data_IF_427177527821
#
_entry.id   IF_427177527821
#
_cell.length_a   1.000
_cell.length_b   1.000
_cell.length_c   1.000
_cell.angle_alpha   90.00
_cell.angle_beta   90.00
_cell.angle_gamma   90.00
#
_symmetry.space_group_name_H-M   'P 1'
#
loop_
_entity.id
_entity.type
_entity.pdbx_description
1 polymer ?
#
# COMPACT_ATOMS: atom_id res chain seq x y z
N UNK A 1 35.65 45.30 14.52
CA UNK A 1 34.58 45.01 13.06
C UNK A 1 34.16 43.68 12.84
N UNK A 2 35.58 42.32 13.24
CA UNK A 2 35.35 41.13 12.96
C UNK A 2 34.45 40.68 13.45
N UNK A 3 34.56 40.34 15.09
CA UNK A 3 33.52 40.11 16.38
C UNK A 3 32.29 40.16 15.90
N UNK A 4 31.68 41.56 15.79
CA UNK A 4 30.52 41.69 15.06
C UNK A 4 29.88 41.13 13.78
N UNK A 5 31.13 40.94 13.48
CA UNK A 5 30.05 39.91 11.56
C UNK A 5 30.30 38.43 12.32
N UNK A 6 31.05 37.82 13.24
CA UNK A 6 30.95 36.93 13.47
C UNK A 6 30.02 36.63 14.50
N UNK A 7 29.61 37.35 15.23
CA UNK A 7 28.53 37.12 16.28
C UNK A 7 26.89 37.33 15.03
N UNK A 8 27.04 38.61 14.12
CA UNK A 8 25.99 38.58 13.47
C UNK A 8 25.46 37.14 12.52
N UNK A 9 26.46 36.56 12.13
CA UNK A 9 26.55 34.98 11.51
C UNK A 9 26.05 34.27 12.33
N UNK A 10 26.60 33.75 13.12
CA UNK A 10 26.53 33.22 14.66
C UNK A 10 24.55 33.64 14.81
N UNK A 11 24.11 34.50 14.90
CA UNK A 11 22.64 34.94 15.36
C UNK A 11 22.12 34.57 14.40
N UNK A 12 22.59 34.82 12.72
CA UNK A 12 21.38 34.15 11.58
C UNK A 12 21.53 32.74 11.82
N UNK A 13 22.33 32.03 11.95
CA UNK A 13 22.86 30.44 12.53
C UNK A 13 21.26 30.33 12.76
N UNK A 14 21.25 30.36 14.35
CA UNK A 14 20.78 30.08 15.16
C UNK A 14 18.99 30.83 14.90
N UNK A 15 18.92 31.62 14.29
CA UNK A 15 17.28 31.99 13.93
C UNK A 15 16.96 31.06 12.51
N UNK A 16 17.45 30.36 11.72
CA UNK A 16 17.46 29.91 10.62
C UNK A 16 17.05 28.27 10.97
N UNK A 17 17.80 28.00 12.28
CA UNK A 17 17.46 26.77 13.14
C UNK A 17 16.20 26.90 13.84
N UNK A 18 15.90 28.44 14.40
CA UNK A 18 14.55 28.29 15.75
C UNK A 18 13.69 27.99 14.32
N UNK A 19 13.89 28.98 13.01
CA UNK A 19 12.69 29.34 11.80
C UNK A 19 11.93 27.85 11.79
N UNK A 20 13.27 26.60 11.34
CA UNK A 20 12.73 25.11 10.74
C UNK A 20 12.04 24.76 12.08
N UNK A 21 12.65 25.04 13.17
CA UNK A 21 12.07 24.20 14.10
C UNK A 21 10.49 24.83 14.39
N UNK A 22 10.61 25.74 14.54
CA UNK A 22 9.08 26.52 14.70
C UNK A 22 7.95 26.06 13.85
N UNK A 23 8.69 26.59 12.48
CA UNK A 23 7.44 25.80 11.43
C UNK A 23 6.85 24.69 11.82
N UNK A 24 7.76 23.87 12.27
CA UNK A 24 7.02 22.01 11.97
C UNK A 24 6.52 21.90 13.70
N UNK A 25 6.92 22.89 14.35
CA UNK A 25 5.89 22.72 15.51
C UNK A 25 4.46 23.48 15.41
N UNK A 26 4.49 25.15 14.47
CA UNK A 26 3.63 25.65 14.18
C UNK A 26 2.32 24.57 13.64
N UNK A 27 3.14 24.05 12.50
CA UNK A 27 1.96 22.63 11.85
C UNK A 27 1.89 21.52 12.33
N UNK A 28 2.32 21.45 13.44
CA UNK A 28 1.68 20.32 14.67
C UNK A 28 0.66 20.87 15.17
N UNK A 29 0.63 22.00 15.36
CA UNK A 29 -0.66 22.76 16.09
C UNK A 29 -1.44 22.79 15.63
N UNK A 30 -1.37 23.82 14.03
CA UNK A 30 -2.55 24.05 13.70
C UNK A 30 -2.91 23.73 11.96
N UNK A 31 -1.90 22.62 11.64
CA UNK A 31 -1.90 21.95 10.52
C UNK A 31 -3.24 20.59 10.40
N UNK A 32 -3.80 20.64 8.75
CA UNK A 32 -4.89 19.75 9.00
C UNK A 32 -4.41 18.46 9.22
N UNK A 33 -5.21 17.62 10.23
CA UNK A 33 -4.93 16.34 10.17
C UNK A 33 -5.20 15.04 9.23
N UNK A 34 -4.29 14.57 8.46
CA UNK A 34 -4.70 13.46 7.93
C UNK A 34 -3.84 12.09 8.54
N UNK A 35 -4.89 10.75 8.12
CA UNK A 35 -4.31 9.77 8.06
C UNK A 35 -4.02 9.42 6.92
N UNK A 36 -2.60 8.55 6.72
CA UNK A 36 -1.84 8.07 5.89
C UNK A 36 -1.79 6.52 6.29
N UNK A 37 -2.16 5.95 5.48
CA UNK A 37 -2.10 4.32 5.20
C UNK A 37 -0.52 3.61 4.73
N UNK A 38 0.46 3.15 5.81
CA UNK A 38 1.52 2.90 5.40
C UNK A 38 1.26 1.35 4.37
N UNK A 39 1.92 1.28 3.66
CA UNK A 39 1.99 -0.28 2.68
C UNK A 39 2.32 -0.94 3.36
N UNK A 40 1.57 -2.06 3.26
CA UNK A 40 1.99 -3.70 4.17
C UNK A 40 3.55 -3.70 4.92
N UNK A 41 4.16 -4.06 5.91
CA UNK A 41 4.96 -4.00 6.86
C UNK A 41 5.53 -5.31 6.02
N UNK A 42 6.80 -5.76 5.13
CA UNK A 42 7.45 -7.04 5.11
C UNK A 42 7.98 -7.36 6.52
N UNK A 43 7.74 -8.12 7.46
CA UNK A 43 8.59 -8.99 8.51
C UNK A 43 10.20 -8.80 8.28
N UNK A 44 10.59 -9.08 6.89
CA UNK A 44 12.27 -9.41 6.63
C UNK A 44 12.59 -8.04 6.11
N UNK A 45 12.29 -6.39 5.72
CA UNK A 45 12.66 -5.32 5.88
C UNK A 45 13.42 -5.08 7.26
N UNK A 46 14.72 -5.12 7.21
CA UNK A 46 15.80 -5.05 8.51
C UNK A 46 15.22 -3.44 9.13
N UNK A 47 15.05 -3.15 9.78
CA UNK A 47 14.88 -1.48 10.43
C UNK A 47 16.50 -1.46 11.03
N UNK A 48 17.18 -0.42 10.52
CA UNK A 48 18.64 -0.29 10.39
C UNK A 48 18.17 1.26 11.42
N UNK A 49 18.76 0.47 12.71
CA UNK A 49 18.43 1.48 14.18
C UNK A 49 17.55 2.05 15.16
N UNK A 50 17.86 3.14 15.32
CA UNK A 50 16.97 4.39 16.66
C UNK A 50 15.77 4.67 15.76
N UNK A 51 15.13 4.55 13.95
CA UNK A 51 14.04 4.61 13.64
C UNK A 51 13.13 3.86 12.87
N UNK A 52 11.71 3.78 12.69
CA UNK A 52 11.04 3.37 11.64
C UNK A 52 10.98 4.15 10.41
N UNK A 53 11.37 2.82 9.60
CA UNK A 53 11.20 2.98 7.78
C UNK A 53 9.95 2.98 7.55
N UNK A 54 8.64 4.03 7.14
CA UNK A 54 7.77 4.17 7.19
C UNK A 54 7.44 4.06 5.01
N UNK A 55 6.85 3.43 4.47
CA UNK A 55 6.26 3.05 3.27
C UNK A 55 4.89 3.35 2.72
N UNK A 56 4.86 4.66 2.38
CA UNK A 56 2.96 5.02 2.37
C UNK A 56 2.19 4.19 1.16
N UNK A 57 0.55 4.17 1.12
CA UNK A 57 0.68 3.74 -0.11
C UNK A 57 0.68 4.61 -1.19
N UNK A 58 0.34 6.49 -0.45
CA UNK A 58 0.61 7.21 -2.07
C UNK A 58 2.01 7.52 -2.11
N UNK A 59 2.84 7.03 -1.70
CA UNK A 59 4.29 7.32 -2.17
C UNK A 59 4.36 6.34 -3.80
N UNK A 60 3.81 5.51 -4.16
CA UNK A 60 3.83 4.80 -5.52
C UNK A 60 2.12 5.81 -6.36
N UNK A 61 2.40 6.69 -7.24
CA UNK A 61 2.31 7.48 -8.19
C UNK A 61 1.65 6.76 -8.83
N UNK A 62 -0.10 6.29 -9.78
CA UNK A 62 0.10 5.41 -11.00
C UNK A 62 -0.11 6.40 -12.05
N UNK A 63 0.62 6.33 -13.22
CA UNK A 63 0.67 6.98 -14.29
C UNK A 63 -0.88 8.22 -14.73
N UNK A 64 -1.59 7.31 -14.33
CA UNK A 64 -3.29 8.20 -14.55
C UNK A 64 -3.75 9.35 -13.94
N UNK A 65 -2.72 9.56 -12.76
CA UNK A 65 -3.28 10.44 -11.98
C UNK A 65 -2.25 11.37 -11.70
N UNK A 66 -1.37 11.47 -12.75
CA UNK A 66 0.07 11.90 -12.98
C UNK A 66 -0.83 13.02 -13.74
N UNK A 67 -0.54 14.93 -13.59
CA UNK A 67 -0.54 16.24 -14.19
C UNK A 67 0.42 16.69 -14.49
N UNK A 68 0.62 17.69 -15.56
CA UNK A 68 1.52 18.88 -15.55
C UNK A 68 2.41 18.22 -15.98
N UNK A 69 3.74 18.08 -16.01
CA UNK A 69 5.57 17.94 -16.31
C UNK A 69 5.41 16.14 -15.75
N UNK A 70 4.86 16.01 -14.91
CA UNK A 70 4.76 14.92 -13.86
C UNK A 70 3.63 13.65 -15.08
N UNK A 71 3.22 14.11 -16.18
CA UNK A 71 2.94 13.00 -16.89
C UNK A 71 3.60 13.00 -17.85
N UNK A 72 4.64 13.21 -18.21
CA UNK A 72 5.92 13.87 -19.52
C UNK A 72 6.80 12.19 -18.62
N UNK A 73 6.67 12.11 -17.09
CA UNK A 73 7.78 11.65 -16.52
C UNK A 73 7.02 10.09 -16.44
N UNK A 74 6.09 9.84 -16.35
CA UNK A 74 5.78 8.48 -16.60
C UNK A 74 5.31 7.93 -17.80
N UNK A 75 6.15 8.28 -18.79
CA UNK A 75 6.16 8.00 -20.12
C UNK A 75 7.51 7.78 -20.75
N UNK A 76 8.10 5.97 -20.18
CA UNK A 76 9.38 5.49 -20.41
C UNK A 76 10.53 4.93 -19.12
N UNK A 77 11.13 4.17 -19.34
CA UNK A 77 11.83 3.87 -18.36
C UNK A 77 13.47 4.04 -19.00
N UNK A 78 13.78 5.11 -18.31
CA UNK A 78 15.15 6.13 -18.95
C UNK A 78 15.88 5.72 -17.86
N UNK A 79 17.06 5.20 -17.44
CA UNK A 79 17.51 5.35 -16.04
C UNK A 79 18.46 6.78 -16.21
N UNK A 80 18.64 7.85 -16.78
CA UNK A 80 19.41 8.77 -16.80
C UNK A 80 18.28 10.15 -16.76
N UNK A 81 17.40 9.73 -17.28
CA UNK A 81 16.60 10.80 -17.20
C UNK A 81 15.75 10.37 -16.00
N UNK A 82 15.29 9.30 -15.42
CA UNK A 82 15.02 9.21 -13.99
C UNK A 82 16.25 10.05 -12.95
N UNK A 83 17.51 10.24 -13.07
CA UNK A 83 18.05 10.56 -12.15
C UNK A 83 18.14 12.61 -12.27
N UNK A 84 17.85 12.79 -13.40
CA UNK A 84 16.76 14.31 -13.93
C UNK A 84 16.03 14.96 -12.80
N UNK A 85 15.29 13.47 -12.86
CA UNK A 85 14.16 14.01 -12.36
C UNK A 85 14.12 13.97 -10.76
N UNK A 86 15.09 13.57 -10.28
CA UNK A 86 15.22 13.15 -9.07
C UNK A 86 15.26 14.25 -8.03
N UNK A 87 14.73 14.20 -6.56
CA UNK A 87 14.62 15.44 -5.79
C UNK A 87 13.82 16.61 -6.52
N UNK A 88 13.22 16.39 -7.47
CA UNK A 88 12.16 17.55 -8.25
C UNK A 88 10.94 17.70 -7.30
N UNK A 89 10.35 18.92 -6.98
CA UNK A 89 9.29 19.13 -5.95
C UNK A 89 8.55 18.65 -6.72
N UNK A 90 7.13 18.26 -5.80
CA UNK A 90 5.89 17.26 -6.40
C UNK A 90 4.81 18.11 -5.29
N UNK A 91 3.50 18.23 -5.65
CA UNK A 91 2.56 18.36 -4.86
C UNK A 91 0.92 16.73 -4.97
N UNK A 92 1.06 15.67 -4.39
CA UNK A 92 -0.21 15.24 -4.09
C UNK A 92 -0.83 15.86 -3.69
N UNK A 93 -1.99 15.80 -4.32
CA UNK A 93 -3.10 16.42 -4.10
C UNK A 93 -4.05 15.07 -3.45
N UNK A 94 -4.97 15.53 -2.27
CA UNK A 94 -5.13 14.41 -1.45
C UNK A 94 -6.99 14.76 -0.88
N UNK A 95 -7.73 13.86 -1.10
CA UNK A 95 -8.76 13.87 -0.18
C UNK A 95 -9.23 12.94 0.83
N UNK A 96 -9.96 13.30 1.65
CA UNK A 96 -10.44 11.93 2.43
C UNK A 96 -11.56 11.36 1.99
N UNK A 97 -11.23 10.04 2.15
CA UNK A 97 -12.40 9.12 1.91
C UNK A 97 -13.25 9.05 2.98
N UNK A 98 -14.45 8.16 2.70
CA UNK A 98 -15.74 7.79 3.47
C UNK A 98 -14.60 6.88 5.05
N UNK A 99 -13.47 6.50 4.89
CA UNK A 99 -13.15 5.96 6.21
C UNK A 99 -12.16 6.88 7.22
N UNK A 100 -11.95 8.05 6.50
CA UNK A 100 -11.22 8.99 7.07
C UNK A 100 -9.55 8.66 7.09
N UNK A 101 -9.30 8.18 5.49
CA UNK A 101 -8.14 7.99 5.16
C UNK A 101 -7.70 8.62 3.81
N UNK A 102 -6.11 9.26 3.85
CA UNK A 102 -6.01 10.05 3.02
C UNK A 102 -5.78 9.20 1.72
N UNK A 103 -6.67 9.77 0.46
CA UNK A 103 -6.51 9.01 -0.93
C UNK A 103 -5.94 10.05 -1.91
N UNK A 104 -4.88 9.52 -2.51
CA UNK A 104 -4.70 10.32 -3.76
C UNK A 104 -5.28 11.04 -4.84
N UNK A 105 -5.26 12.16 -4.89
CA UNK A 105 -6.98 12.19 -6.29
C UNK A 105 -5.31 12.49 -7.45
N UNK A 106 -4.27 13.50 -6.99
CA UNK A 106 -3.67 13.94 -8.49
C UNK A 106 -2.09 13.99 -8.17
N UNK A 107 -1.51 14.11 -8.83
CA UNK A 107 0.18 14.56 -8.36
C UNK A 107 0.70 15.50 -9.88
N UNK A 108 1.20 16.46 -9.20
CA UNK A 108 1.67 17.95 -10.20
C UNK A 108 2.63 18.75 -9.71
N UNK A 109 3.50 19.04 -10.77
CA UNK A 109 4.80 19.93 -9.96
C UNK A 109 4.41 21.33 -10.05
N UNK A 110 3.01 21.67 -9.71
CA UNK A 110 2.65 23.02 -9.36
C UNK A 110 1.80 22.35 -8.11
N UNK A 111 1.47 23.57 -7.07
CA UNK A 111 0.60 23.24 -6.13
C UNK A 111 -0.82 23.40 -6.37
N UNK A 112 -1.72 22.50 -6.04
CA UNK A 112 -3.25 22.61 -6.08
C UNK A 112 -4.03 23.76 -5.92
N UNK A 113 -4.97 24.42 -6.16
CA UNK A 113 -5.51 25.18 -6.31
C UNK A 113 -6.37 25.47 -4.95
N UNK A 114 -6.66 24.60 -4.42
CA UNK A 114 -7.93 24.58 -3.50
C UNK A 114 -7.60 23.13 -2.82
N UNK A 115 -8.07 22.67 -1.81
CA UNK A 115 -8.02 20.99 -1.08
C UNK A 115 -6.47 21.41 -0.15
N UNK A 116 -6.97 20.11 0.51
CA UNK A 116 -5.35 19.55 1.41
C UNK A 116 -4.30 19.20 0.21
N UNK A 117 -3.02 19.06 0.11
CA UNK A 117 -1.88 18.37 -0.60
C UNK A 117 -0.77 18.36 -0.04
N UNK A 118 -0.11 17.42 0.11
CA UNK A 118 1.33 16.58 0.59
C UNK A 118 2.52 17.10 -0.44
N UNK A 119 3.50 18.06 0.19
CA UNK A 119 4.56 18.50 -0.73
C UNK A 119 5.72 17.33 -0.65
N UNK A 120 5.51 16.96 -1.91
CA UNK A 120 7.27 15.84 -1.83
C UNK A 120 8.33 15.89 -2.81
N UNK A 121 9.10 15.16 -2.78
CA UNK A 121 9.81 14.77 -3.89
C UNK A 121 9.92 13.28 -4.86
N UNK A 122 10.47 13.67 -5.47
CA UNK A 122 10.50 12.65 -6.63
C UNK A 122 11.75 11.46 -6.40
N UNK A 123 11.04 10.49 -6.09
CA UNK A 123 12.35 9.39 -6.08
C UNK A 123 12.65 8.43 -6.99
N UNK A 124 11.76 8.51 -7.71
CA UNK A 124 12.04 7.33 -8.88
C UNK A 124 10.47 7.65 -9.63
N UNK A 125 10.86 7.48 -11.15
CA UNK A 125 9.65 7.14 -12.49
C UNK A 125 9.99 6.48 -13.28
N UNK A 126 8.92 5.05 -13.82
CA UNK A 126 8.65 4.75 -14.78
C UNK A 126 7.44 4.92 -15.65
N UNK A 127 7.23 3.69 -16.59
CA UNK A 127 6.09 4.00 -17.08
C UNK A 127 4.98 3.35 -16.19
N UNK A 128 4.92 2.97 -15.06
CA UNK A 128 3.85 2.86 -14.32
C UNK A 128 3.52 4.08 -13.28
N UNK A 129 4.26 4.91 -13.51
CA UNK A 129 4.00 6.02 -12.60
C UNK A 129 4.82 6.67 -11.93
N UNK A 130 4.77 7.68 -11.24
CA UNK A 130 6.34 8.54 -10.13
C UNK A 130 5.73 7.77 -8.49
N UNK A 131 7.53 7.65 -7.91
CA UNK A 131 7.51 7.38 -6.77
C UNK A 131 7.95 8.74 -6.17
N UNK A 132 7.50 8.79 -5.09
CA UNK A 132 6.81 10.27 -4.18
C UNK A 132 7.49 9.92 -2.68
N UNK A 133 8.60 10.94 -2.61
CA UNK A 133 8.89 10.88 -0.73
C UNK A 133 8.14 12.35 -0.35
N UNK A 134 7.74 12.02 1.09
CA UNK A 134 6.80 13.24 1.21
C UNK A 134 7.92 13.95 2.90
N UNK A 135 9.12 12.98 3.30
CA UNK A 135 9.89 13.59 4.28
C UNK A 135 9.41 13.11 5.69
N UNK A 136 8.47 12.28 5.77
CA UNK A 136 8.00 11.95 6.72
C UNK A 136 8.17 10.28 6.80
N UNK A 137 8.74 9.60 6.10
CA UNK A 137 9.24 8.25 6.37
C UNK A 137 10.13 7.88 7.24
N UNK A 138 10.91 8.58 7.65
CA UNK A 138 11.43 7.90 9.02
C UNK A 138 10.68 8.69 10.43
N UNK A 139 10.19 7.53 10.77
CA UNK A 139 9.83 7.61 12.04
C UNK A 139 10.94 7.66 13.42
N UNK A 140 11.43 8.80 13.81
CA UNK A 140 12.65 8.50 14.82
C UNK A 140 11.88 8.28 16.30
N UNK A 141 12.82 7.42 16.78
CA UNK A 141 12.10 7.02 18.69
C UNK A 141 13.36 6.54 18.87
N UNK A 142 13.21 6.72 20.77
CA UNK A 142 14.11 5.89 21.12
C UNK A 142 14.25 4.21 20.78
N UNK A 143 15.17 3.67 21.12
CA UNK A 143 15.22 2.95 20.64
C UNK A 143 14.42 1.27 21.50
N UNK A 144 14.24 1.34 22.19
CA UNK A 144 13.70 0.36 22.98
C UNK A 144 11.46 0.63 22.54
N UNK A 145 11.75 2.06 22.06
CA UNK A 145 10.38 2.26 21.24
C UNK A 145 10.39 1.84 20.54
N UNK A 146 11.53 1.55 19.29
CA UNK A 146 11.47 1.49 17.99
C UNK A 146 11.60 -0.64 17.70
N UNK A 147 11.93 -1.21 19.21
CA UNK A 147 11.81 -2.23 18.86
C UNK A 147 10.69 -2.94 19.78
N UNK A 148 9.53 -2.30 19.94
CA UNK A 148 8.21 -2.40 20.48
C UNK A 148 7.40 -2.50 19.30
N UNK A 149 7.84 -1.71 18.34
CA UNK A 149 7.34 -1.32 17.49
C UNK A 149 7.58 -2.54 15.94
N UNK A 150 8.55 -2.48 15.83
CA UNK A 150 8.70 -3.82 15.11
C UNK A 150 8.28 -5.24 16.05
N UNK A 151 8.27 -5.61 17.16
CA UNK A 151 7.37 -6.26 17.53
C UNK A 151 6.38 -6.67 17.47
N UNK A 152 5.42 -5.77 17.47
CA UNK A 152 4.24 -5.11 17.33
C UNK A 152 3.63 -5.67 15.84
N UNK A 153 4.63 -5.45 14.96
CA UNK A 153 4.73 -5.51 13.12
C UNK A 153 4.77 -6.89 13.86
N UNK A 154 6.11 -7.67 13.65
CA UNK A 154 5.63 -9.10 13.58
C UNK A 154 4.72 -9.67 14.35
N UNK A 155 4.05 -9.52 15.38
CA UNK A 155 2.67 -9.74 16.15
C UNK A 155 1.43 -9.58 15.37
N UNK A 156 1.54 -8.17 14.75
CA UNK A 156 0.41 -7.86 13.85
C UNK A 156 0.59 -7.72 12.16
N UNK A 157 1.27 -9.34 11.90
CA UNK A 157 1.63 -9.26 10.93
C UNK A 157 0.28 -9.15 9.85
N UNK A 158 0.52 -8.32 8.92
CA UNK A 158 -0.93 -8.26 7.56
C UNK A 158 -1.34 -6.94 8.18
N UNK A 159 -1.32 -6.51 9.11
CA UNK A 159 -2.00 -4.81 9.62
C UNK A 159 -1.54 -3.89 9.08
N UNK A 160 -1.89 -3.22 8.62
CA UNK A 160 -1.50 -2.07 8.01
C UNK A 160 -1.03 -0.98 9.02
N UNK A 161 -0.04 -0.19 8.97
CA UNK A 161 -0.63 0.90 10.12
C UNK A 161 -1.11 2.24 9.45
N UNK A 162 -1.57 2.99 10.12
CA UNK A 162 -2.34 4.38 9.79
C UNK A 162 -1.35 5.64 10.37
N UNK A 163 -1.07 6.71 10.08
CA UNK A 163 -0.26 7.53 10.43
C UNK A 163 -1.02 8.94 10.53
N UNK A 164 -0.95 9.60 11.57
CA UNK A 164 -1.63 10.83 11.65
C UNK A 164 -0.87 11.64 11.43
N UNK A 165 -0.89 12.67 10.42
CA UNK A 165 -0.07 13.76 10.04
C UNK A 165 -0.60 14.64 10.39
N UNK A 166 -0.11 16.08 10.60
CA UNK A 166 -0.26 17.20 10.52
C UNK A 166 0.37 17.71 9.18
N UNK A 167 -0.68 18.79 8.09
CA UNK A 167 -0.23 19.34 6.89
C UNK A 167 -0.61 20.89 6.94
N UNK A 168 0.58 21.34 6.80
CA UNK A 168 0.64 23.04 7.01
C UNK A 168 -0.11 23.27 5.25
N UNK A 169 -0.05 24.50 5.71
CA UNK A 169 -0.58 25.31 4.04
C UNK A 169 0.46 25.46 2.88
N UNK A 170 1.92 24.88 3.27
CA UNK A 170 2.72 24.56 2.17
C UNK A 170 2.72 23.22 1.51
N UNK A 171 1.79 22.46 2.19
CA UNK A 171 1.49 20.80 2.23
C UNK A 171 3.05 20.58 3.14
N UNK A 172 4.08 20.79 3.71
CA UNK A 172 4.61 20.39 4.26
C UNK A 172 4.05 19.37 5.44
N UNK A 173 4.28 18.14 5.52
CA UNK A 173 3.52 17.14 6.66
C UNK A 173 4.56 16.93 7.91
N UNK A 174 4.14 16.56 8.69
CA UNK A 174 4.63 16.32 10.12
C UNK A 174 3.70 15.31 10.73
N UNK A 175 4.56 14.41 10.96
CA UNK A 175 4.24 13.22 11.69
C UNK A 175 3.53 13.06 13.06
N UNK A 176 2.61 12.62 13.54
CA UNK A 176 2.00 13.24 15.14
C UNK A 176 1.81 11.65 15.80
N UNK A 177 1.07 10.55 15.19
CA UNK A 177 0.75 9.52 15.91
C UNK A 177 0.48 8.55 15.00
N UNK A 178 0.69 7.13 15.40
CA UNK A 178 0.24 6.04 14.87
C UNK A 178 -0.61 5.13 15.37
N UNK A 179 -1.08 4.10 14.86
CA UNK A 179 -2.12 3.24 15.28
C UNK A 179 -2.00 1.84 14.29
N UNK A 180 -2.37 0.78 14.47
CA UNK A 180 -2.84 -0.35 13.92
C UNK A 180 -3.51 -0.73 13.44
N UNK A 181 -4.10 -0.80 12.39
CA UNK A 181 -5.59 -1.26 11.56
C UNK A 181 -6.24 -3.03 12.22
N UNK A 182 -6.90 -2.94 13.23
CA UNK A 182 -7.29 -3.76 13.92
C UNK A 182 -7.31 -4.91 13.10
N UNK A 183 -7.82 -4.97 11.57
CA UNK A 183 -8.03 -6.10 10.61
C UNK A 183 -6.57 -6.45 10.30
N UNK A 184 -5.82 -7.45 10.27
CA UNK A 184 -4.95 -7.77 9.79
C UNK A 184 -5.25 -8.97 8.34
N UNK A 185 -4.59 -9.07 6.72
CA UNK A 185 -4.65 -10.46 6.25
C UNK A 185 -2.90 -10.70 5.78
N UNK A 186 -3.16 -12.00 6.05
CA UNK A 186 -1.55 -12.90 5.43
C UNK A 186 -2.43 -13.65 4.64
N UNK A 187 -1.49 -14.96 4.35
CA UNK A 187 -1.90 -15.87 3.33
C UNK A 187 -0.60 -16.74 3.30
N UNK A 188 -0.99 -17.73 2.95
CA UNK A 188 0.00 -19.08 2.90
C UNK A 188 -0.50 -19.65 1.11
N UNK A 189 0.24 -20.22 0.72
CA UNK A 189 0.56 -20.11 -1.14
C UNK A 189 -0.32 -21.61 -1.06
N UNK A 190 -0.95 -22.04 -2.06
CA UNK A 190 -1.23 -23.55 -2.07
C UNK A 190 -0.48 -24.07 -3.56
N UNK A 191 0.42 -24.57 -3.28
CA UNK A 191 1.20 -24.65 -4.40
C UNK A 191 0.53 -26.37 -4.84
N UNK A 192 0.24 -26.98 -5.69
CA UNK A 192 0.20 -28.15 -6.28
C UNK A 192 1.49 -28.94 -5.83
N UNK A 193 1.54 -29.71 -5.38
CA UNK A 193 2.71 -31.10 -5.26
C UNK A 193 3.37 -30.67 -6.38
N UNK A 194 4.46 -30.89 -6.42
CA UNK A 194 5.74 -31.34 -7.35
C UNK A 194 5.07 -32.52 -7.93
N UNK A 195 5.69 -32.65 -9.43
CA UNK A 195 5.60 -33.84 -10.06
C UNK A 195 6.78 -34.82 -9.53
N UNK A 196 6.24 -36.12 -9.04
CA UNK A 196 6.79 -36.90 -8.89
C UNK A 196 8.39 -36.81 -9.35
N UNK A 197 9.54 -37.01 -8.94
CA UNK A 197 10.92 -36.85 -9.09
C UNK A 197 11.31 -37.00 -10.99
N UNK A 198 12.14 -36.34 -11.13
CA UNK A 198 12.17 -35.74 -12.61
C UNK A 198 12.98 -36.65 -13.46
N UNK A 199 12.52 -37.67 -14.07
CA UNK A 199 13.22 -38.48 -14.87
C UNK A 199 14.10 -37.88 -15.62
N UNK A 200 15.46 -38.62 -15.53
CA UNK A 200 16.37 -38.39 -16.24
C UNK A 200 15.77 -38.89 -17.68
N UNK A 201 16.45 -37.20 -18.54
CA UNK A 201 15.96 -37.10 -19.85
C UNK A 201 15.15 -36.31 -19.83
N UNK A 202 14.58 -35.70 -19.15
CA UNK A 202 13.03 -34.99 -19.36
C UNK A 202 13.38 -33.59 -19.25
N UNK A 203 13.21 -32.69 -20.12
CA UNK A 203 13.29 -30.86 -19.98
C UNK A 203 13.09 -30.50 -19.06
N UNK A 204 13.79 -29.55 -18.21
CA UNK A 204 12.82 -29.06 -17.05
C UNK A 204 11.47 -28.31 -17.53
N UNK A 205 10.54 -28.68 -16.54
CA UNK A 205 9.39 -28.16 -16.27
C UNK A 205 9.87 -27.19 -15.14
N UNK A 206 8.99 -25.13 -15.09
CA UNK A 206 9.00 -24.54 -14.14
C UNK A 206 8.27 -25.55 -13.27
N UNK A 207 8.33 -25.08 -11.29
CA UNK A 207 7.70 -25.52 -10.70
C UNK A 207 6.08 -25.25 -10.93
N UNK A 208 4.70 -26.09 -10.74
CA UNK A 208 3.36 -25.20 -11.13
C UNK A 208 3.16 -24.61 -10.44
N UNK A 209 2.87 -23.67 -11.15
CA UNK A 209 2.34 -22.13 -10.36
C UNK A 209 1.55 -22.26 -9.44
N UNK A 210 1.20 -21.19 -9.26
CA UNK A 210 0.25 -21.28 -7.84
C UNK A 210 -1.30 -21.26 -7.96
N UNK A 211 -1.79 -22.18 -6.98
CA UNK A 211 -3.00 -22.92 -7.82
C UNK A 211 -3.91 -22.37 -6.58
N UNK A 212 -3.80 -21.96 -5.65
CA UNK A 212 -4.99 -21.29 -4.72
C UNK A 212 -3.77 -20.84 -3.88
N UNK A 213 -4.60 -19.84 -2.76
CA UNK A 213 -4.39 -19.24 -1.62
C UNK A 213 -5.32 -19.61 -0.60
N UNK A 214 -4.54 -19.68 0.80
CA UNK A 214 -5.06 -19.64 2.60
C UNK A 214 -5.27 -18.19 2.60
N UNK A 215 -6.17 -17.21 2.63
CA UNK A 215 -5.91 -15.96 2.87
C UNK A 215 -6.57 -16.46 4.57
N UNK A 216 -5.57 -15.55 5.59
CA UNK A 216 -6.13 -15.15 7.06
C UNK A 216 -6.73 -14.11 7.23
N UNK A 217 -7.58 -13.91 7.42
CA UNK A 217 -8.09 -12.72 8.54
C UNK A 217 -7.85 -12.55 10.07
N UNK A 218 -7.27 -11.56 10.02
CA UNK A 218 -6.84 -11.82 11.52
C UNK A 218 -7.28 -10.35 12.47
N UNK A 219 -8.35 -10.29 13.42
CA UNK A 219 -8.63 -9.41 14.86
C UNK A 219 -7.67 -8.85 15.50
N UNK A 220 -6.81 -8.16 15.76
CA UNK A 220 -5.75 -8.07 15.77
C UNK A 220 -5.96 -6.37 17.34
N UNK A 221 -7.76 -6.50 16.95
CA UNK A 221 -7.64 -4.70 17.86
C UNK A 221 -8.54 -6.08 19.62
N UNK A 222 -8.77 -5.31 20.23
CA UNK A 222 -9.47 -5.13 21.53
C UNK A 222 -11.01 -5.60 21.81
N UNK A 223 -11.74 -5.37 20.09
CA UNK A 223 -13.04 -5.28 20.58
C UNK A 223 -13.11 -6.50 19.46
N UNK A 224 -14.69 -6.84 19.51
CA UNK A 224 -15.41 -7.74 18.33
C UNK A 224 -15.41 -6.67 17.09
N UNK A 225 -14.52 -7.13 15.84
CA UNK A 225 -14.91 -7.03 14.48
C UNK A 225 -16.08 -7.75 13.74
N UNK A 226 -16.49 -7.62 12.75
CA UNK A 226 -17.52 -8.65 11.56
C UNK A 226 -16.55 -8.16 10.00
N UNK A 227 -16.49 -9.40 9.60
CA UNK A 227 -15.98 -9.54 8.17
C UNK A 227 -17.23 -9.98 7.72
N UNK A 228 -17.09 -9.42 5.88
CA UNK A 228 -18.09 -10.49 5.40
C UNK A 228 -17.51 -10.94 4.07
N UNK A 229 -17.41 -12.39 4.33
CA UNK A 229 -16.99 -13.49 4.02
C UNK A 229 -18.41 -14.19 2.45
N UNK A 230 -18.03 -12.91 1.37
CA UNK A 230 -18.68 -13.61 0.16
C UNK A 230 -18.40 -14.85 -0.34
N UNK A 231 -19.10 -15.60 -1.19
CA UNK A 231 -18.89 -17.32 -1.47
C UNK A 231 -17.33 -16.96 -2.74
N UNK A 232 -16.93 -17.64 -2.88
CA UNK A 232 -15.52 -18.14 -4.15
C UNK A 232 -15.17 -16.56 -4.02
N UNK A 233 -14.68 -15.88 -2.45
CA UNK A 233 -13.53 -14.96 -2.80
C UNK A 233 -14.05 -13.73 -2.72
N UNK A 234 -15.35 -13.48 -3.37
CA UNK A 234 -16.34 -11.93 -3.70
C UNK A 234 -15.38 -11.16 -2.56
N UNK A 235 -15.66 -11.29 -1.78
CA UNK A 235 -14.82 -10.11 -0.83
C UNK A 235 -13.56 -9.57 -0.79
N UNK A 236 -12.96 -10.53 -1.67
CA UNK A 236 -11.44 -10.23 -2.04
C UNK A 236 -10.96 -9.50 -3.89
N UNK A 237 -10.00 -8.95 -4.24
CA UNK A 237 -9.99 -8.29 -4.92
C UNK A 237 -8.55 -8.60 -5.25
N UNK A 238 -8.30 -8.97 -6.59
CA UNK A 238 -6.37 -9.13 -7.28
C UNK A 238 -6.23 -7.74 -7.97
N UNK A 239 -4.88 -7.03 -6.92
CA UNK A 239 -4.35 -5.80 -7.39
C UNK A 239 -2.77 -5.83 -7.90
N UNK A 240 -2.63 -5.30 -9.71
CA UNK A 240 -1.00 -5.54 -9.65
C UNK A 240 -0.52 -4.53 -8.91
N UNK A 241 0.92 -5.37 -8.42
CA UNK A 241 1.86 -4.39 -7.41
C UNK A 241 2.66 -3.72 -8.45
N UNK A 242 3.04 -2.75 -8.71
CA UNK A 242 3.67 -1.49 -9.14
C UNK A 242 5.38 -1.52 -8.50
N UNK A 243 5.39 -2.06 -7.48
CA UNK A 243 6.53 -2.12 -6.84
C UNK A 243 8.02 -2.16 -7.56
N UNK A 244 8.15 -3.19 -8.58
CA UNK A 244 9.26 -3.22 -9.08
C UNK A 244 8.83 -3.95 -10.80
N UNK A 245 9.20 -3.24 -11.87
CA UNK A 245 9.42 -3.30 -13.38
C UNK A 245 8.42 -3.35 -13.96
N UNK A 246 6.57 -2.85 -13.32
CA UNK A 246 5.60 -2.96 -13.76
C UNK A 246 5.15 -4.27 -13.75
N UNK A 247 3.81 -4.33 -13.33
CA UNK A 247 2.88 -5.73 -13.83
C UNK A 247 2.29 -5.45 -14.93
N UNK A 248 2.68 -6.56 -15.97
CA UNK A 248 2.18 -6.96 -17.54
C UNK A 248 0.32 -7.44 -17.49
N UNK A 249 0.32 -8.11 -16.49
CA UNK A 249 -0.98 -8.54 -16.00
C UNK A 249 -2.26 -7.66 -15.62
N UNK A 250 -3.57 -7.65 -15.12
CA UNK A 250 -4.21 -7.45 -15.25
C UNK A 250 -6.04 -8.48 -14.75
N UNK A 251 -6.19 -8.82 -13.54
CA UNK A 251 -7.10 -9.05 -13.25
C UNK A 251 -8.91 -9.02 -14.17
N UNK A 252 -9.00 -9.85 -14.78
CA UNK A 252 -10.00 -9.73 -15.56
C UNK A 252 -11.22 -9.76 -14.39
N UNK A 253 -11.47 -9.58 -13.38
CA UNK A 253 -12.33 -9.14 -12.37
C UNK A 253 -12.18 -7.90 -12.09
N UNK A 254 -11.19 -6.75 -12.39
CA UNK A 254 -10.65 -5.96 -11.96
C UNK A 254 -12.55 -4.51 -12.28
N UNK A 255 -12.72 -4.79 -13.32
CA UNK A 255 -14.18 -4.12 -13.99
C UNK A 255 -15.27 -4.84 -13.70
N UNK A 256 -15.46 -5.91 -12.70
CA UNK A 256 -16.41 -6.66 -12.53
C UNK A 256 -16.93 -5.77 -11.57
N UNK A 257 -18.24 -5.56 -11.03
CA UNK A 257 -19.08 -5.38 -9.53
C UNK A 257 -20.12 -6.54 -9.60
N UNK A 258 -20.12 -7.46 -10.23
CA UNK A 258 -20.93 -8.60 -10.14
C UNK A 258 -20.85 -9.12 -8.84
N UNK A 259 -20.87 -8.67 -7.88
CA UNK A 259 -20.93 -9.40 -6.39
C UNK A 259 -22.10 -9.60 -5.64
N UNK A 260 -22.41 -10.67 -5.25
CA UNK A 260 -23.56 -11.65 -4.85
C UNK A 260 -23.97 -10.33 -3.77
N UNK A 261 -25.12 -10.01 -3.47
CA UNK A 261 -25.88 -9.09 -1.96
C UNK A 261 -25.69 -10.30 -0.99
N UNK A 262 -24.70 -9.56 -0.01
CA UNK A 262 -24.55 -9.76 1.68
C UNK A 262 -26.01 -10.66 1.91
N UNK A 263 -25.80 -11.82 2.82
CA UNK A 263 -26.62 -12.46 3.37
C UNK A 263 -26.07 -12.68 5.14
N UNK A 264 -26.90 -12.97 6.29
CA UNK A 264 -26.55 -12.81 7.24
C UNK A 264 -25.87 -13.88 7.72
N UNK A 265 -25.61 -14.66 7.00
CA UNK A 265 -24.52 -15.98 7.20
C UNK A 265 -22.89 -15.50 6.53
N UNK A 266 -23.03 -14.66 5.81
CA UNK A 266 -21.73 -14.42 5.16
C UNK A 266 -21.10 -13.02 5.92
N UNK A 267 -21.68 -12.66 6.84
CA UNK A 267 -21.07 -12.00 8.48
C UNK A 267 -20.83 -12.90 9.18
N UNK A 268 -19.44 -12.49 9.77
CA UNK A 268 -18.49 -13.70 10.90
C UNK A 268 -17.86 -12.32 11.69
N UNK A 269 -18.24 -12.80 12.62
CA UNK A 269 -18.10 -11.79 13.86
C UNK A 269 -16.42 -12.65 14.39
N UNK A 270 -15.43 -11.51 14.30
CA UNK A 270 -13.89 -12.15 15.31
C UNK A 270 -13.93 -11.40 16.10
N UNK A 271 -14.10 -12.70 17.22
CA UNK A 271 -13.56 -11.92 18.57
C UNK A 271 -12.11 -11.06 18.55
N UNK A 272 -11.67 -10.52 19.73
CA UNK A 272 -10.02 -10.26 20.13
C UNK A 272 -9.21 -11.08 19.49
N UNK A 273 -8.50 -11.55 18.92
CA UNK A 273 -7.35 -12.55 18.49
C UNK A 273 -7.88 -13.86 17.47
N UNK A 274 -9.35 -13.73 17.25
CA UNK A 274 -9.79 -14.50 16.32
C UNK A 274 -9.22 -14.74 14.83
N UNK A 275 -9.34 -15.72 14.19
CA UNK A 275 -8.51 -15.90 13.11
C UNK A 275 -9.59 -16.46 12.34
N UNK A 276 -9.89 -16.13 10.93
CA UNK A 276 -10.90 -17.06 9.86
C UNK A 276 -10.11 -17.03 8.63
N UNK A 277 -9.94 -17.99 8.06
CA UNK A 277 -9.26 -18.64 6.81
C UNK A 277 -10.55 -18.39 5.74
N UNK A 278 -9.90 -18.02 4.61
CA UNK A 278 -10.60 -18.18 3.44
C UNK A 278 -9.81 -18.84 2.36
N UNK A 279 -9.98 -19.87 1.59
CA UNK A 279 -9.52 -20.09 0.80
C UNK A 279 -10.46 -19.74 -0.80
N UNK A 280 -9.20 -19.24 -1.76
CA UNK A 280 -9.09 -18.68 -3.34
C UNK A 280 -8.71 -20.29 -3.86
N UNK A 281 -9.50 -20.59 -4.68
CA UNK A 281 -8.93 -21.44 -6.05
C UNK A 281 -8.51 -20.50 -7.19
N UNK A 282 -7.26 -20.31 -7.23
CA UNK A 282 -7.08 -19.55 -8.23
C UNK A 282 -7.17 -19.72 -9.72
N UNK A 283 -7.44 -21.36 -9.58
CA UNK A 283 -7.62 -22.07 -10.82
C UNK A 283 -8.91 -21.62 -11.63
N UNK A 284 -9.76 -20.98 -11.01
CA UNK A 284 -11.12 -20.76 -11.48
C UNK A 284 -11.15 -19.15 -12.03
N UNK A 285 -12.19 -19.36 -13.44
CA UNK A 285 -11.70 -18.55 -14.16
C UNK A 285 -12.18 -16.45 -13.50
N UNK A 286 -12.73 -16.79 -12.68
CA UNK A 286 -12.98 -15.44 -12.01
C UNK A 286 -11.55 -14.53 -11.50
N UNK A 287 -10.65 -15.45 -11.00
CA UNK A 287 -9.29 -15.20 -10.77
C UNK A 287 -8.32 -14.64 -11.73
N UNK A 288 -8.57 -15.43 -12.83
CA UNK A 288 -7.75 -15.10 -14.74
C UNK A 288 -6.92 -13.81 -14.63
N UNK A 289 -6.20 -13.68 -15.27
CA UNK A 289 -5.24 -12.62 -15.72
C UNK A 289 -5.63 -12.44 -17.52
N UNK A 290 -5.21 -11.22 -17.45
CA UNK A 290 -4.78 -10.60 -19.31
C UNK A 290 -3.54 -10.39 -18.96
N UNK A 291 -2.67 -10.23 -20.52
CA UNK A 291 -1.46 -9.87 -20.71
C UNK A 291 -1.85 -8.40 -21.02
N UNK A 292 -1.42 -7.38 -20.64
CA UNK A 292 -2.05 -6.25 -21.26
C UNK A 292 -1.14 -5.17 -22.02
N UNK A 293 -0.09 -6.14 -22.31
CA UNK A 293 0.55 -6.06 -23.73
C UNK A 293 -0.11 -6.15 -24.89
N UNK A 294 -1.00 -7.09 -25.02
CA UNK A 294 -1.58 -7.78 -25.90
C UNK A 294 -3.12 -7.49 -26.03
N UNK A 295 -3.27 -6.60 -26.91
CA UNK A 295 -4.82 -5.82 -27.33
C UNK A 295 -6.19 -6.93 -27.11
N UNK A 296 -5.81 -8.24 -27.18
CA UNK A 296 -6.88 -9.25 -27.38
C UNK A 296 -6.44 -10.71 -26.89
N UNK A 297 -5.35 -10.49 -25.95
CA UNK A 297 -5.38 -11.50 -24.86
C UNK A 297 -6.31 -12.16 -24.25
N UNK A 298 -6.05 -13.68 -24.41
CA UNK A 298 -7.28 -13.93 -24.15
C UNK A 298 -6.88 -14.52 -22.44
N UNK A 299 -7.95 -14.36 -21.65
CA UNK A 299 -7.75 -14.90 -20.04
C UNK A 299 -7.00 -15.77 -19.60
N UNK A 300 -6.39 -15.81 -18.37
CA UNK A 300 -5.52 -17.44 -18.53
C UNK A 300 -5.40 -17.44 -17.07
N UNK A 301 -5.48 -18.45 -16.11
CA UNK A 301 -5.05 -18.82 -15.15
C UNK A 301 -3.56 -18.46 -14.79
N UNK A 302 -3.64 -17.89 -13.29
CA UNK A 302 -2.39 -17.31 -12.47
C UNK A 302 -1.27 -18.27 -13.13
N UNK A 303 -1.68 -19.54 -13.14
CA UNK A 303 -0.29 -20.65 -12.87
C UNK A 303 0.48 -20.94 -14.58
N UNK A 304 -0.50 -20.34 -15.55
CA UNK A 304 -0.28 -20.24 -16.85
C UNK A 304 0.78 -18.86 -17.72
N UNK A 305 0.81 -18.12 -16.48
CA UNK A 305 1.70 -16.76 -16.43
C UNK A 305 2.96 -17.18 -16.92
N UNK A 306 4.05 -17.30 -17.74
CA UNK A 306 5.59 -17.64 -18.00
C UNK A 306 6.20 -16.35 -17.83
N UNK A 307 5.82 -15.15 -17.59
CA UNK A 307 6.73 -14.24 -17.04
C UNK A 307 6.83 -13.70 -15.83
N UNK A 308 6.98 -14.72 -14.92
CA UNK A 308 6.76 -14.21 -13.34
C UNK A 308 7.30 -13.03 -12.77
N UNK A 309 8.79 -12.36 -13.68
CA UNK A 309 9.35 -10.76 -12.85
C UNK A 309 8.31 -10.07 -13.32
N UNK A 310 7.35 -10.01 -14.34
CA UNK A 310 5.83 -9.21 -14.46
C UNK A 310 4.94 -9.56 -14.14
N UNK A 311 4.68 -10.11 -13.09
CA UNK A 311 3.08 -10.99 -12.50
C UNK A 311 3.28 -10.93 -10.87
N UNK A 312 3.03 -9.47 -10.37
CA UNK A 312 3.70 -9.52 -9.12
C UNK A 312 2.03 -8.87 -8.64
N UNK A 313 1.27 -9.07 -7.96
CA UNK A 313 0.03 -9.51 -7.03
C UNK A 313 -0.41 -8.55 -5.92
N UNK A 314 -0.90 -8.26 -5.45
CA UNK A 314 -1.62 -8.04 -3.78
C UNK A 314 -2.99 -8.72 -4.14
N UNK A 315 -3.99 -9.64 -2.78
CA UNK A 315 -5.29 -9.46 -2.23
C UNK A 315 -5.28 -8.22 -1.56
N UNK A 316 -6.50 -7.45 -2.01
CA UNK A 316 -7.30 -6.60 -1.18
C UNK A 316 -8.69 -7.16 -0.71
N UNK A 317 -8.51 -7.21 0.95
CA UNK A 317 -10.14 -7.49 1.14
C UNK A 317 -10.74 -5.90 0.99
N UNK A 318 -12.10 -6.41 0.40
CA UNK A 318 -12.92 -5.09 0.04
C UNK A 318 -14.41 -5.82 0.55
N UNK A 319 -15.22 -5.94 1.66
CA UNK A 319 -16.09 -6.02 2.25
C UNK A 319 -17.30 -5.14 1.40
N UNK A 320 -18.43 -5.41 1.14
CA UNK A 320 -19.47 -4.53 0.44
C UNK A 320 -19.73 -3.73 1.14
N UNK A 321 -20.40 -2.53 0.35
CA UNK A 321 -20.37 -1.02 1.31
C UNK A 321 -21.62 -1.41 2.21
N UNK A 322 -21.12 -0.35 3.18
CA UNK A 322 -22.17 -0.21 4.32
C UNK A 322 -23.95 -0.30 4.01
N UNK A 323 -23.94 -0.02 2.68
CA UNK A 323 -25.46 0.10 2.44
C UNK A 323 -25.91 -1.12 1.89
N UNK A 324 -25.39 -1.70 1.38
CA UNK A 324 -25.38 -3.52 0.72
C UNK A 324 -25.51 -4.17 1.76
N UNK A 325 -25.10 -3.87 3.29
CA UNK A 325 -25.25 -4.72 4.46
C UNK A 325 -26.07 -4.22 5.10
N UNK A 326 -26.92 -3.13 4.94
CA UNK A 326 -27.62 -2.38 6.01
C UNK A 326 -28.74 -3.62 6.64
N UNK A 327 -28.93 -3.39 7.54
CA UNK A 327 -29.82 -4.15 8.48
C UNK A 327 -29.63 -5.99 8.44
N UNK A 328 -28.63 -6.05 7.85
CA UNK A 328 -27.96 -7.11 8.37
C UNK A 328 -27.49 -7.31 9.94
N UNK A 329 -27.35 -8.75 10.68
CA UNK A 329 -27.06 -8.72 11.86
C UNK A 329 -25.71 -8.33 12.01
N UNK A 330 -24.73 -7.52 13.12
CA UNK A 330 -23.91 -7.25 12.99
C UNK A 330 -23.32 -6.22 11.84
N UNK A 331 -24.05 -5.44 11.57
CA UNK A 331 -23.43 -4.69 10.22
C UNK A 331 -22.76 -3.02 10.72
N UNK A 332 -22.81 -3.17 11.85
CA UNK A 332 -22.43 -1.87 12.64
C UNK A 332 -20.91 -2.62 13.27
N UNK A 333 -20.50 -3.49 13.76
CA UNK A 333 -19.14 -4.13 13.70
C UNK A 333 -17.91 -4.34 12.46
N UNK A 334 -19.01 -3.99 11.02
CA UNK A 334 -18.16 -4.40 9.68
C UNK A 334 -17.20 -3.35 9.62
N UNK A 335 -15.84 -4.00 9.65
CA UNK A 335 -14.60 -3.04 8.97
C UNK A 335 -14.95 -2.76 7.39
N UNK A 336 -15.38 -1.98 7.03
CA UNK A 336 -15.46 -1.64 5.81
C UNK A 336 -14.34 -0.91 4.91
N UNK A 337 -12.60 -0.18 5.52
CA UNK A 337 -12.03 -0.18 4.76
C UNK A 337 -11.53 -1.34 4.28
N UNK A 338 -10.66 -1.01 2.78
CA UNK A 338 -10.22 -2.02 2.39
C UNK A 338 -9.14 -2.14 3.10
N UNK A 339 -8.60 -3.78 3.06
CA UNK A 339 -6.65 -3.99 3.88
C UNK A 339 -6.15 -4.70 2.77
N UNK A 340 -4.64 -4.94 2.46
CA UNK A 340 -4.14 -5.58 1.45
C UNK A 340 -3.19 -6.23 2.06
N UNK A 341 -2.71 -7.10 1.34
CA UNK A 341 -1.94 -8.09 1.70
C UNK A 341 -0.30 -7.81 1.72
N UNK A 342 0.49 -8.44 1.57
CA UNK A 342 1.65 -8.76 1.08
C UNK A 342 1.51 -8.67 -0.15
N UNK A 343 2.53 -8.52 -1.24
CA UNK A 343 3.15 -8.94 -2.77
C UNK A 343 3.26 -10.39 -2.45
N UNK A 344 2.80 -10.99 -3.63
CA UNK A 344 2.91 -12.42 -4.27
C UNK A 344 3.11 -12.32 -5.98
N UNK A 345 4.19 -12.93 -5.87
CA UNK A 345 4.63 -13.90 -7.48
C UNK A 345 3.83 -15.14 -7.95
N UNK A 346 3.25 -14.74 -9.34
CA UNK A 346 2.46 -15.70 -9.81
C UNK A 346 3.11 -17.34 -10.11
N UNK A 347 4.46 -17.01 -9.93
CA UNK A 347 5.40 -18.30 -9.99
C UNK A 347 6.66 -18.86 -9.23
N UNK A 348 6.75 -17.40 -8.50
CA UNK A 348 8.27 -17.57 -7.28
C UNK A 348 7.79 -17.64 -5.71
N UNK A 349 6.48 -17.20 -5.80
CA UNK A 349 5.17 -17.70 -4.16
C UNK A 349 5.27 -16.13 -3.61
N UNK A 350 5.45 -15.70 -2.64
CA UNK A 350 5.75 -14.43 -2.04
C UNK A 350 6.84 -13.73 -2.07
N UNK A 351 6.53 -12.31 -2.71
CA UNK A 351 7.87 -11.35 -2.94
C UNK A 351 8.31 -10.52 -1.74
#
# INVERSE_FOLDING_TARGET
>A
MKVKLALLAAALQVLVLAFMGGQREWIMRTGTPLVLRTAPIDPNDPMRGAFVRLTYEISTVPAVLCRGETAKWAKGYDYRESQKIRDRVVYAAVSVNAYGLAELTSLSDTPPASGPYLRGRVESADTNGVRVRYGIEAYFMHQDAARRMETMGAEKAGAPMDVTVAVGSSGLAVLKDTSWEPLGITFAVDRRPPQPNRVPGQPWQPPPGIAGLTVTLHNYGDKDLAIVNLPDGQSFRLLANTRFNGNNYAWVGEKSDNRPAPAAKDIIVLKPGAKHDVHLDLTQSQWWVTDIRKPNAEPMPLQKVTDGWSASFRLEYSPPSADAVRGLPHADLIRHAPVRSRAFNANQGVD
#
